data_IF_396349809905
#
_entry.id   IF_396349809905
#
_cell.length_a   1.000
_cell.length_b   1.000
_cell.length_c   1.000
_cell.angle_alpha   90.00
_cell.angle_beta   90.00
_cell.angle_gamma   90.00
#
_symmetry.space_group_name_H-M   'P 1'
#
loop_
_entity.id
_entity.type
_entity.pdbx_description
1 polymer ?
#
# COMPACT_ATOMS: atom_id res chain seq x y z
N UNK A 1 -0.99 -50.39 -76.51
CA UNK A 1 0.15 -50.63 -75.97
C UNK A 1 0.97 -49.30 -75.62
N UNK A 2 1.23 -48.52 -74.80
CA UNK A 2 1.15 -48.44 -73.10
C UNK A 2 1.74 -46.88 -72.96
N UNK A 3 0.17 -46.62 -71.71
CA UNK A 3 0.71 -45.61 -71.38
C UNK A 3 1.64 -45.81 -70.23
N UNK A 4 3.02 -45.03 -69.81
CA UNK A 4 3.50 -45.56 -68.28
C UNK A 4 3.78 -43.72 -68.09
N UNK A 5 3.30 -43.21 -67.13
CA UNK A 5 3.73 -42.03 -66.10
C UNK A 5 4.77 -42.52 -65.33
N UNK A 6 6.12 -41.67 -65.44
CA UNK A 6 7.22 -41.56 -65.00
C UNK A 6 7.59 -40.14 -63.72
N UNK A 7 7.64 -40.30 -62.73
CA UNK A 7 8.37 -40.00 -61.48
C UNK A 7 8.64 -38.26 -61.27
N UNK A 8 7.57 -37.98 -60.75
CA UNK A 8 7.60 -36.50 -60.21
C UNK A 8 8.49 -36.78 -58.87
N UNK A 9 9.49 -36.10 -59.13
CA UNK A 9 10.58 -35.82 -58.28
C UNK A 9 9.77 -35.75 -56.35
N UNK A 10 9.58 -36.93 -55.77
CA UNK A 10 8.84 -36.62 -54.39
C UNK A 10 10.44 -36.20 -53.40
N UNK A 11 11.48 -35.53 -53.88
CA UNK A 11 12.32 -35.12 -52.89
C UNK A 11 12.48 -33.36 -52.31
N UNK A 12 11.34 -32.73 -53.06
CA UNK A 12 11.56 -31.06 -52.89
C UNK A 12 10.60 -30.60 -52.15
N UNK A 13 10.11 -31.37 -51.12
CA UNK A 13 8.60 -31.04 -50.38
C UNK A 13 8.69 -31.05 -48.74
N UNK A 14 9.85 -31.18 -47.96
CA UNK A 14 10.34 -32.02 -47.10
C UNK A 14 11.46 -30.56 -46.69
N UNK A 15 10.88 -29.45 -47.44
CA UNK A 15 12.40 -28.25 -47.08
C UNK A 15 11.16 -27.25 -46.68
N UNK A 16 10.08 -27.17 -45.62
CA UNK A 16 9.21 -26.32 -44.87
C UNK A 16 9.00 -26.41 -43.47
N UNK A 17 9.34 -26.06 -42.47
CA UNK A 17 8.38 -26.35 -41.04
C UNK A 17 9.30 -26.73 -39.65
N UNK A 18 10.16 -26.81 -39.88
CA UNK A 18 11.46 -26.39 -38.71
C UNK A 18 12.53 -25.51 -37.85
N UNK A 19 12.29 -24.73 -38.99
CA UNK A 19 12.81 -23.39 -39.27
C UNK A 19 12.87 -22.18 -38.34
N UNK A 20 11.33 -21.92 -38.20
CA UNK A 20 11.39 -20.70 -37.42
C UNK A 20 10.82 -20.53 -35.98
N UNK A 21 9.74 -21.79 -35.18
CA UNK A 21 9.66 -21.62 -34.46
C UNK A 21 10.94 -21.24 -33.32
N UNK A 22 12.06 -22.03 -33.50
CA UNK A 22 13.02 -22.11 -32.84
C UNK A 22 13.89 -20.56 -32.64
N UNK A 23 13.57 -20.01 -34.36
CA UNK A 23 14.22 -19.07 -34.04
C UNK A 23 13.25 -17.44 -33.19
N UNK A 24 11.77 -17.77 -33.44
CA UNK A 24 10.89 -16.79 -32.96
C UNK A 24 11.10 -16.78 -31.15
N UNK A 25 11.24 -18.20 -30.49
CA UNK A 25 11.52 -18.58 -29.21
C UNK A 25 12.58 -18.12 -28.97
N UNK A 26 13.86 -18.37 -29.75
CA UNK A 26 15.33 -17.54 -28.93
C UNK A 26 15.01 -16.46 -29.29
N UNK A 27 14.19 -15.48 -30.17
CA UNK A 27 14.72 -14.16 -30.09
C UNK A 27 13.01 -13.69 -29.11
N UNK A 28 12.27 -14.32 -28.78
CA UNK A 28 11.57 -13.90 -27.49
C UNK A 28 12.46 -13.55 -26.12
N UNK A 29 12.87 -15.11 -26.31
CA UNK A 29 14.22 -14.88 -25.05
C UNK A 29 15.35 -13.91 -24.72
N UNK A 30 15.12 -13.19 -25.62
CA UNK A 30 16.10 -12.08 -26.22
C UNK A 30 15.25 -10.85 -25.67
N UNK A 31 14.09 -10.49 -26.22
CA UNK A 31 13.50 -9.46 -25.83
C UNK A 31 13.37 -9.38 -24.06
N UNK A 32 12.58 -10.80 -23.66
CA UNK A 32 12.35 -10.83 -21.95
C UNK A 32 13.37 -10.16 -21.89
N UNK A 33 14.79 -10.85 -21.86
CA UNK A 33 15.89 -10.81 -21.11
C UNK A 33 16.50 -8.79 -21.45
N UNK A 34 16.05 -7.94 -22.46
CA UNK A 34 15.43 -7.06 -22.23
C UNK A 34 15.16 -6.27 -21.34
N UNK A 35 13.62 -6.48 -21.20
CA UNK A 35 12.46 -6.27 -20.14
C UNK A 35 12.90 -6.37 -18.92
N UNK A 36 13.64 -7.15 -18.40
CA UNK A 36 14.51 -7.53 -17.23
C UNK A 36 15.48 -6.20 -17.23
N UNK A 37 16.25 -6.70 -17.85
CA UNK A 37 17.36 -5.47 -18.09
C UNK A 37 16.34 -4.07 -18.19
N UNK A 38 15.76 -3.35 -18.81
CA UNK A 38 15.43 -2.41 -18.58
C UNK A 38 14.22 -2.33 -16.72
N UNK A 39 13.51 -3.14 -16.43
CA UNK A 39 13.27 -3.35 -14.99
C UNK A 39 14.39 -2.86 -14.08
N UNK A 40 15.34 -3.50 -14.28
CA UNK A 40 16.57 -3.47 -12.62
C UNK A 40 16.77 -1.79 -13.13
N UNK A 41 16.86 -1.11 -14.54
CA UNK A 41 17.08 0.23 -14.64
C UNK A 41 16.22 1.42 -14.56
N UNK A 42 14.76 0.85 -14.27
CA UNK A 42 13.56 1.54 -14.31
C UNK A 42 13.40 1.99 -12.52
N UNK A 43 13.38 0.39 -11.89
CA UNK A 43 13.81 0.78 -10.44
C UNK A 43 14.95 1.59 -9.87
N UNK A 44 16.10 1.12 -10.46
CA UNK A 44 17.21 2.00 -9.83
C UNK A 44 17.11 3.66 -10.30
N UNK A 45 16.42 3.65 -11.26
CA UNK A 45 15.76 5.37 -11.81
C UNK A 45 14.73 6.01 -10.58
N UNK A 46 14.37 5.09 -10.36
CA UNK A 46 12.90 5.60 -9.58
C UNK A 46 13.46 5.78 -8.28
N UNK A 47 14.62 4.73 -7.70
CA UNK A 47 14.96 4.85 -6.23
C UNK A 47 15.56 6.11 -6.48
N UNK A 48 16.74 6.96 -7.17
CA UNK A 48 17.50 7.83 -7.30
C UNK A 48 16.23 8.90 -7.48
N UNK A 49 14.84 8.74 -8.16
CA UNK A 49 14.44 9.79 -8.17
C UNK A 49 13.71 10.35 -6.68
N UNK A 50 12.80 9.04 -6.00
CA UNK A 50 12.34 9.23 -4.56
C UNK A 50 13.11 9.76 -3.51
N UNK A 51 14.81 9.88 -3.77
CA UNK A 51 15.54 10.27 -2.66
C UNK A 51 15.68 12.24 -3.18
N UNK A 52 15.49 12.61 -4.05
CA UNK A 52 15.13 13.64 -4.73
C UNK A 52 13.91 14.22 -4.21
N UNK A 53 12.74 13.70 -4.77
CA UNK A 53 11.28 14.04 -4.30
C UNK A 53 11.03 13.90 -3.39
N UNK A 54 11.41 12.58 -2.70
CA UNK A 54 10.24 12.14 -1.30
C UNK A 54 11.27 11.94 0.14
N UNK A 55 12.53 11.98 -0.44
CA UNK A 55 13.68 12.38 0.77
C UNK A 55 13.84 13.17 1.35
N UNK A 56 14.93 13.37 2.21
CA UNK A 56 15.38 14.40 2.96
C UNK A 56 16.39 15.66 2.25
N UNK A 57 16.44 15.45 0.90
CA UNK A 57 16.72 16.27 -0.27
C UNK A 57 15.03 17.30 -0.27
N UNK A 58 14.25 16.79 -0.17
CA UNK A 58 12.62 17.34 -0.71
C UNK A 58 12.65 18.45 0.84
N UNK A 59 13.15 19.47 0.97
CA UNK A 59 12.26 20.01 2.06
C UNK A 59 11.08 19.88 2.05
N UNK A 60 10.48 19.25 3.69
CA UNK A 60 9.20 19.53 4.26
C UNK A 60 8.81 18.21 4.61
N UNK A 61 7.50 18.05 4.61
CA UNK A 61 6.63 16.40 4.69
C UNK A 61 6.24 16.06 3.82
N UNK A 62 7.17 14.80 3.41
CA UNK A 62 6.49 14.03 1.68
C UNK A 62 5.49 13.42 1.61
N UNK A 63 4.63 12.90 2.56
CA UNK A 63 3.33 12.47 2.66
C UNK A 63 2.04 13.39 1.92
N UNK A 64 2.15 14.58 1.35
CA UNK A 64 1.63 15.76 0.34
C UNK A 64 1.52 15.47 -0.99
N UNK A 65 3.18 15.42 -1.30
CA UNK A 65 3.31 15.06 -2.74
C UNK A 65 3.64 13.42 -2.73
N UNK A 66 3.53 12.54 -2.03
CA UNK A 66 3.10 11.04 -2.07
C UNK A 66 1.99 10.65 -2.33
N UNK A 67 0.97 11.17 -1.91
CA UNK A 67 -0.60 10.92 -2.23
C UNK A 67 -0.72 11.51 -3.35
N UNK A 68 -0.44 12.78 -4.25
CA UNK A 68 -0.88 13.30 -5.51
C UNK A 68 -0.12 12.28 -6.33
N UNK A 69 0.80 12.13 -6.17
CA UNK A 69 1.55 11.23 -6.90
C UNK A 69 0.96 9.70 -7.43
N UNK A 70 0.13 9.13 -6.40
CA UNK A 70 -0.40 7.92 -6.01
C UNK A 70 -1.44 8.40 -7.18
N UNK A 71 -2.53 9.22 -6.96
CA UNK A 71 -3.68 9.14 -7.49
C UNK A 71 -3.22 9.60 -8.99
N UNK A 72 -2.39 10.29 -9.30
CA UNK A 72 -1.90 10.82 -10.31
C UNK A 72 -1.61 8.88 -11.22
N UNK A 73 -0.57 8.11 -10.89
CA UNK A 73 -0.53 7.19 -11.41
C UNK A 73 -1.64 6.31 -11.41
N UNK A 74 -2.89 6.41 -10.48
CA UNK A 74 -3.97 5.30 -10.58
C UNK A 74 -4.77 6.10 -11.83
N UNK A 75 -4.77 7.55 -11.66
CA UNK A 75 -6.17 8.13 -12.76
C UNK A 75 -5.66 7.82 -14.31
N UNK A 76 -4.04 7.62 -14.13
CA UNK A 76 -3.07 7.75 -15.60
C UNK A 76 -2.97 9.78 -16.17
N UNK A 77 -3.04 10.30 -15.23
CA UNK A 77 -2.96 11.81 -15.70
C UNK A 77 -1.51 12.08 -15.64
N UNK A 78 -1.36 12.67 -17.10
CA UNK A 78 0.31 13.11 -18.28
C UNK A 78 0.58 13.76 -17.31
N UNK A 79 0.05 14.41 -16.47
CA UNK A 79 0.77 15.80 -15.88
C UNK A 79 1.95 14.97 -14.71
N UNK A 80 1.62 13.88 -14.02
CA UNK A 80 1.95 13.17 -13.31
C UNK A 80 3.32 12.18 -13.77
N UNK A 81 2.78 11.71 -14.97
CA UNK A 81 3.51 10.47 -15.53
C UNK A 81 4.55 11.00 -16.34
N UNK A 82 4.86 12.56 -16.74
CA UNK A 82 5.55 12.96 -17.50
C UNK A 82 6.76 13.36 -16.44
N UNK A 83 6.36 13.85 -15.44
CA UNK A 83 7.12 14.32 -14.48
C UNK A 83 7.98 13.00 -13.92
N UNK A 84 7.65 12.47 -14.39
CA UNK A 84 8.64 10.44 -13.62
C UNK A 84 9.84 10.48 -14.72
N UNK A 85 11.37 9.54 -14.31
CA UNK A 85 12.02 9.65 -15.01
C UNK A 85 11.66 8.74 -16.31
N UNK A 86 11.93 9.29 -17.81
CA UNK A 86 11.95 8.42 -19.10
C UNK A 86 12.80 7.62 -19.44
N UNK A 87 12.36 6.42 -20.03
CA UNK A 87 13.55 6.28 -21.04
C UNK A 87 13.52 7.22 -22.37
N UNK A 88 14.86 7.21 -22.49
CA UNK A 88 15.05 8.10 -24.26
C UNK A 88 14.90 6.86 -25.10
N UNK A 89 14.08 7.51 -25.78
CA UNK A 89 13.28 6.23 -26.68
C UNK A 89 13.80 6.42 -28.20
N UNK A 90 14.82 7.64 -28.04
CA UNK A 90 15.82 7.96 -29.16
C UNK A 90 17.04 8.19 -29.52
N UNK A 91 17.65 7.63 -28.29
CA UNK A 91 19.15 7.75 -27.88
C UNK A 91 19.92 6.20 -28.43
N UNK A 92 20.35 6.28 -29.91
CA UNK A 92 20.43 5.29 -30.49
C UNK A 92 22.16 4.57 -30.16
N UNK A 93 22.89 5.06 -29.68
CA UNK A 93 24.31 5.38 -29.51
C UNK A 93 23.66 3.44 -28.27
N UNK A 94 22.93 4.16 -27.34
CA UNK A 94 22.68 3.34 -25.67
C UNK A 94 22.33 1.87 -26.39
N UNK A 95 21.36 1.55 -27.19
CA UNK A 95 20.42 0.45 -27.53
C UNK A 95 21.44 -0.31 -27.73
N UNK A 96 22.89 -0.29 -28.60
CA UNK A 96 23.95 -1.56 -28.91
C UNK A 96 24.39 -2.02 -27.69
N UNK A 97 24.46 -0.80 -26.81
CA UNK A 97 25.31 -1.62 -25.69
C UNK A 97 24.07 -2.24 -24.50
N UNK A 98 23.19 -1.74 -24.41
CA UNK A 98 22.06 -2.59 -23.53
C UNK A 98 21.51 -3.75 -24.17
N UNK A 99 21.54 -3.95 -25.32
CA UNK A 99 21.61 -5.09 -26.11
C UNK A 99 22.71 -5.89 -26.16
N UNK A 100 24.26 -5.34 -25.57
CA UNK A 100 25.01 -6.26 -25.70
C UNK A 100 25.15 -6.54 -23.94
N UNK A 101 24.85 -5.97 -23.43
CA UNK A 101 24.99 -6.67 -21.90
C UNK A 101 23.76 -7.44 -21.74
N UNK A 102 22.62 -7.19 -22.20
CA UNK A 102 21.83 -8.01 -21.65
C UNK A 102 21.10 -9.20 -22.46
N UNK A 103 21.72 -9.38 -24.17
CA UNK A 103 21.02 -10.56 -24.74
C UNK A 103 22.32 -11.78 -24.68
N UNK A 104 21.19 -13.13 -24.80
CA UNK A 104 21.71 -14.55 -24.15
C UNK A 104 22.78 -14.84 -24.93
N UNK A 105 23.27 -15.58 -24.31
CA UNK A 105 24.81 -16.18 -24.70
C UNK A 105 23.84 -16.81 -26.35
N UNK A 106 24.12 -16.78 -27.50
CA UNK A 106 24.13 -17.61 -28.85
C UNK A 106 23.10 -16.20 -29.71
N UNK A 107 22.27 -15.14 -28.77
CA UNK A 107 21.60 -14.52 -29.81
C UNK A 107 22.70 -13.22 -31.16
N UNK A 108 22.24 -13.10 -31.87
CA UNK A 108 23.28 -12.40 -32.96
C UNK A 108 23.53 -11.46 -32.30
N UNK A 109 25.19 -10.95 -33.24
CA UNK A 109 25.81 -9.57 -33.03
C UNK A 109 24.71 -8.30 -33.29
N UNK A 110 24.33 -7.46 -32.67
CA UNK A 110 23.84 -5.78 -32.96
C UNK A 110 23.88 -5.47 -34.57
N UNK A 111 25.30 -5.94 -35.17
CA UNK A 111 25.17 -5.62 -36.59
C UNK A 111 24.60 -6.32 -37.34
N UNK A 112 24.60 -7.59 -36.84
CA UNK A 112 23.16 -8.24 -37.84
C UNK A 112 21.70 -8.43 -37.76
N UNK A 113 21.42 -7.45 -36.55
CA UNK A 113 20.43 -7.85 -36.54
C UNK A 113 19.59 -6.56 -37.70
N UNK A 114 18.11 -6.71 -38.48
CA UNK A 114 17.35 -6.13 -39.18
C UNK A 114 17.05 -4.98 -38.41
N UNK A 115 16.45 -3.58 -38.71
CA UNK A 115 16.21 -3.17 -38.30
C UNK A 115 14.80 -2.99 -37.07
N UNK A 116 13.70 -4.27 -37.73
CA UNK A 116 12.61 -4.41 -37.23
C UNK A 116 13.31 -4.79 -35.55
N UNK A 117 14.04 -5.52 -35.69
CA UNK A 117 14.73 -6.29 -34.36
C UNK A 117 15.05 -5.25 -33.18
N UNK A 118 15.99 -4.47 -33.83
CA UNK A 118 16.76 -3.09 -33.11
C UNK A 118 15.49 -2.23 -32.52
N UNK A 119 14.20 -2.16 -33.32
CA UNK A 119 13.12 -1.84 -32.82
C UNK A 119 12.51 -1.96 -31.59
N UNK A 120 12.64 -3.42 -32.23
CA UNK A 120 11.55 -4.99 -30.84
C UNK A 120 12.75 -4.93 -29.51
N UNK A 121 13.48 -4.89 -29.70
CA UNK A 121 14.62 -4.62 -29.00
C UNK A 121 14.14 -3.21 -27.74
N UNK A 122 14.50 -1.98 -28.32
CA UNK A 122 14.73 -0.62 -27.58
C UNK A 122 13.42 -0.69 -27.20
N UNK A 123 12.08 -0.99 -27.79
CA UNK A 123 10.61 -0.97 -27.16
C UNK A 123 10.63 -2.19 -25.68
N UNK A 124 11.27 -3.35 -26.04
CA UNK A 124 11.06 -4.29 -24.94
C UNK A 124 12.19 -4.03 -24.05
N UNK A 125 13.22 -3.12 -23.92
CA UNK A 125 13.87 -2.38 -22.59
C UNK A 125 13.12 -1.06 -22.51
N UNK A 126 12.56 -0.63 -23.22
CA UNK A 126 11.63 0.79 -22.76
C UNK A 126 10.62 0.22 -21.73
N UNK A 127 9.85 -0.81 -22.30
CA UNK A 127 8.40 -1.10 -21.80
C UNK A 127 8.83 -1.65 -20.42
N UNK A 128 10.04 -2.26 -20.10
CA UNK A 128 10.33 -2.77 -19.08
C UNK A 128 11.25 -1.71 -17.39
N UNK A 129 11.22 -0.73 -18.50
CA UNK A 129 11.97 0.17 -17.82
C UNK A 129 10.78 0.95 -17.18
N UNK A 130 9.76 1.63 -18.28
CA UNK A 130 8.85 2.38 -17.97
C UNK A 130 7.74 1.81 -16.83
N UNK A 131 7.27 0.10 -16.85
CA UNK A 131 6.65 -0.42 -15.96
C UNK A 131 7.24 -0.28 -14.69
N UNK A 132 8.23 -0.89 -14.38
CA UNK A 132 9.06 -1.39 -13.06
C UNK A 132 9.49 0.58 -12.72
N UNK A 133 9.42 1.12 -13.41
CA UNK A 133 9.55 2.42 -12.78
C UNK A 133 8.51 3.28 -12.03
N UNK A 134 7.43 3.12 -12.78
CA UNK A 134 6.23 3.56 -12.21
C UNK A 134 6.09 2.15 -10.78
N UNK A 135 5.96 1.09 -11.14
CA UNK A 135 5.55 0.25 -9.81
C UNK A 135 6.33 0.48 -8.76
N UNK A 136 7.43 1.35 -9.13
CA UNK A 136 8.66 1.36 -8.08
C UNK A 136 8.44 2.75 -6.99
N UNK A 137 8.10 3.76 -7.96
CA UNK A 137 7.74 5.21 -7.58
C UNK A 137 6.51 4.66 -6.86
N UNK A 138 4.93 4.21 -7.30
CA UNK A 138 4.11 4.07 -6.17
C UNK A 138 4.75 3.04 -4.69
N UNK A 139 5.19 2.02 -5.13
CA UNK A 139 6.03 1.67 -3.64
C UNK A 139 6.68 2.41 -2.94
N UNK A 140 7.77 3.59 -3.32
CA UNK A 140 8.30 4.52 -2.62
C UNK A 140 7.35 5.44 -2.01
N UNK A 141 6.12 6.03 -2.68
CA UNK A 141 4.96 6.71 -2.34
C UNK A 141 4.61 6.02 -1.18
N UNK A 142 3.71 4.85 -1.09
CA UNK A 142 3.02 3.84 -0.35
C UNK A 142 3.96 3.77 1.09
N UNK A 143 5.46 3.78 1.00
CA UNK A 143 6.28 3.59 2.27
C UNK A 143 6.46 4.77 2.59
N UNK A 144 6.49 5.78 1.84
CA UNK A 144 5.76 7.64 2.75
C UNK A 144 4.97 7.49 3.41
N UNK A 145 3.44 7.05 2.87
CA UNK A 145 2.47 7.08 3.51
C UNK A 145 2.15 5.71 4.65
N UNK A 146 3.17 5.18 4.39
CA UNK A 146 2.97 3.86 5.77
C UNK A 146 3.01 4.18 6.56
N UNK A 147 1.58 3.94 7.78
CA UNK A 147 1.81 4.02 8.94
C UNK A 147 2.32 3.24 10.54
N UNK A 148 3.26 2.20 9.23
CA UNK A 148 4.07 1.79 9.67
C UNK A 148 5.47 1.37 9.69
N UNK A 149 5.79 2.50 8.21
CA UNK A 149 6.75 3.00 7.92
C UNK A 149 7.29 1.80 6.67
N UNK A 150 6.86 1.07 6.35
CA UNK A 150 7.27 -0.36 5.44
C UNK A 150 6.94 -0.61 4.41
N UNK A 151 7.25 -1.23 3.54
CA UNK A 151 6.90 -1.21 2.25
C UNK A 151 5.53 -2.19 2.05
N UNK A 152 4.99 -2.77 2.91
CA UNK A 152 4.09 -3.63 3.07
C UNK A 152 2.56 -3.02 2.29
N UNK A 153 2.03 -3.86 1.23
CA UNK A 153 0.82 -3.19 0.76
C UNK A 153 -0.24 -4.00 1.68
N UNK A 154 -0.82 -2.84 2.26
CA UNK A 154 -2.05 -3.00 3.25
C UNK A 154 -3.16 -2.83 2.99
N UNK A 155 -3.11 -2.73 1.26
CA UNK A 155 -4.71 -2.58 0.72
C UNK A 155 -5.88 -3.75 1.02
N UNK A 156 -5.23 -4.87 1.42
CA UNK A 156 -6.15 -6.19 1.65
C UNK A 156 -6.95 -6.04 3.37
N UNK A 157 -6.43 -4.71 4.03
CA UNK A 157 -7.44 -4.54 4.96
C UNK A 157 -8.05 -3.19 4.78
N UNK A 158 -8.59 -2.77 3.77
CA UNK A 158 -9.44 -1.75 2.94
C UNK A 158 -11.06 -2.31 4.03
N UNK A 159 -11.63 -1.26 4.78
CA UNK A 159 -12.94 -1.62 5.16
C UNK A 159 -14.03 -1.99 4.88
N UNK A 160 -13.87 -1.81 3.30
CA UNK A 160 -15.00 -2.99 2.46
C UNK A 160 -14.66 -4.61 2.39
N UNK A 161 -13.57 -4.77 3.01
CA UNK A 161 -13.17 -6.22 2.90
C UNK A 161 -13.02 -6.80 4.34
N UNK A 162 -12.82 -6.01 5.39
CA UNK A 162 -13.56 -6.47 6.73
C UNK A 162 -14.73 -7.12 6.69
N UNK A 163 -14.28 -8.78 6.89
CA UNK A 163 -15.86 -9.40 7.88
C UNK A 163 -15.76 -9.93 8.91
N UNK A 164 -16.82 -10.61 9.61
CA UNK A 164 -17.00 -10.78 11.28
C UNK A 164 -16.02 -11.87 11.16
N UNK A 165 -15.19 -12.20 11.91
CA UNK A 165 -14.42 -13.30 12.50
C UNK A 165 -13.27 -12.49 11.76
N UNK A 166 -13.13 -12.05 11.23
CA UNK A 166 -11.56 -11.76 10.46
C UNK A 166 -10.92 -10.04 11.28
N UNK A 167 -9.38 -9.84 10.54
CA UNK A 167 -9.07 -8.89 11.70
C UNK A 167 -9.26 -7.34 10.47
N UNK A 168 -8.99 -6.25 11.30
CA UNK A 168 -9.52 -4.99 10.71
C UNK A 168 -8.74 -3.80 11.06
N UNK A 169 -8.28 -2.58 10.76
CA UNK A 169 -7.88 -1.60 11.32
C UNK A 169 -9.22 -0.83 11.85
N UNK A 170 -9.51 -0.44 13.24
CA UNK A 170 -10.87 0.32 13.49
C UNK A 170 -10.13 1.52 13.75
N UNK A 171 -10.99 2.51 14.47
CA UNK A 171 -10.90 4.15 14.58
C UNK A 171 -12.32 4.57 15.37
N UNK A 172 -12.65 5.43 15.87
CA UNK A 172 -13.72 6.15 16.48
C UNK A 172 -14.09 6.80 15.20
N UNK A 173 -15.39 6.85 15.42
CA UNK A 173 -15.75 8.11 13.74
C UNK A 173 -15.51 9.38 13.97
N UNK A 174 -15.25 9.96 15.89
CA UNK A 174 -14.81 10.84 16.04
C UNK A 174 -13.42 11.44 15.70
N UNK A 175 -12.42 10.19 15.75
CA UNK A 175 -11.13 10.34 15.66
C UNK A 175 -10.44 11.34 14.33
N UNK A 176 -11.68 11.32 13.23
CA UNK A 176 -11.28 12.25 12.37
C UNK A 176 -10.46 13.63 12.01
N UNK A 177 -9.41 14.06 12.50
CA UNK A 177 -9.16 15.48 12.53
C UNK A 177 -8.04 16.00 11.40
N UNK A 178 -8.83 17.34 11.17
CA UNK A 178 -7.54 18.18 9.65
C UNK A 178 -5.94 17.72 10.27
N UNK A 179 -5.45 17.33 8.74
CA UNK A 179 -3.96 17.74 9.46
C UNK A 179 -3.14 19.13 8.64
N UNK A 180 -1.91 19.26 8.71
CA UNK A 180 -1.56 20.37 8.52
C UNK A 180 -1.94 20.81 6.87
N UNK A 181 -2.33 20.21 5.93
CA UNK A 181 -2.38 20.55 4.96
C UNK A 181 -4.04 20.29 4.67
N UNK A 182 -4.84 20.53 5.57
CA UNK A 182 -6.17 20.69 5.84
C UNK A 182 -6.85 19.32 5.32
N UNK A 183 -6.39 18.31 5.23
CA UNK A 183 -6.67 16.20 4.76
C UNK A 183 -7.17 15.86 6.21
N UNK A 184 -8.30 15.44 6.30
CA UNK A 184 -8.67 14.65 7.24
C UNK A 184 -7.92 13.30 7.28
N UNK A 185 -7.76 12.78 8.78
CA UNK A 185 -6.81 12.09 9.47
C UNK A 185 -7.29 11.44 10.57
N UNK A 186 -6.59 10.29 10.21
CA UNK A 186 -7.05 9.78 11.86
C UNK A 186 -5.34 9.53 12.94
N UNK A 187 -5.28 9.90 14.06
CA UNK A 187 -4.16 9.94 14.42
C UNK A 187 -3.57 8.88 15.18
N UNK A 188 -4.35 7.91 15.34
CA UNK A 188 -4.17 6.03 15.71
C UNK A 188 -5.39 5.30 15.07
N UNK A 189 -5.08 4.26 14.31
CA UNK A 189 -5.57 3.18 14.13
C UNK A 189 -5.51 2.00 14.99
N UNK A 190 -6.31 1.23 15.28
CA UNK A 190 -5.96 0.13 16.07
C UNK A 190 -6.26 -1.08 15.42
N UNK A 191 -5.45 -2.17 15.88
CA UNK A 191 -5.59 -3.67 15.20
C UNK A 191 -6.70 -4.69 15.81
N UNK A 192 -7.85 -5.15 15.16
CA UNK A 192 -8.41 -5.68 16.01
C UNK A 192 -9.32 -6.84 15.31
N UNK A 193 -10.27 -7.59 15.80
CA UNK A 193 -10.76 -8.76 15.26
C UNK A 193 -12.50 -8.22 14.91
N UNK A 194 -13.00 -8.09 13.78
CA UNK A 194 -14.52 -7.78 14.07
C UNK A 194 -15.47 -8.87 14.17
N UNK A 195 -15.98 -8.71 15.50
CA UNK A 195 -16.69 -9.86 16.28
C UNK A 195 -17.95 -9.65 16.01
N UNK A 196 -18.66 -8.31 15.97
CA UNK A 196 -20.00 -8.21 16.19
C UNK A 196 -20.52 -6.98 14.95
N UNK A 197 -22.11 -6.61 15.12
CA UNK A 197 -22.03 -5.51 14.36
C UNK A 197 -23.12 -4.64 15.52
N UNK A 198 -23.59 -3.24 15.70
CA UNK A 198 -24.14 -2.61 16.73
C UNK A 198 -24.27 -1.35 15.79
N UNK A 199 -25.68 -1.07 15.72
CA UNK A 199 -26.50 -0.27 15.02
C UNK A 199 -25.43 0.61 13.94
N UNK A 200 -25.22 -0.56 13.24
CA UNK A 200 -24.30 -0.22 11.88
C UNK A 200 -22.27 0.52 12.57
N UNK A 201 -22.50 0.16 13.79
CA UNK A 201 -20.80 0.59 14.29
C UNK A 201 -20.44 -0.57 14.37
N UNK A 202 -19.15 -1.16 14.04
CA UNK A 202 -18.30 -2.26 13.98
C UNK A 202 -17.85 -2.55 15.45
N UNK A 203 -18.03 -3.72 16.14
CA UNK A 203 -17.69 -4.37 17.48
C UNK A 203 -16.01 -4.76 17.49
N UNK A 204 -15.22 -4.37 17.66
CA UNK A 204 -13.65 -5.18 17.33
C UNK A 204 -13.26 -5.65 18.89
N UNK A 205 -12.42 -7.05 18.80
CA UNK A 205 -12.16 -7.17 19.79
C UNK A 205 -10.34 -7.30 19.97
N UNK A 206 -9.03 -6.76 20.65
CA UNK A 206 -8.17 -5.99 20.14
C UNK A 206 -7.64 -7.00 21.68
N UNK A 207 -6.31 -7.03 21.63
CA UNK A 207 -5.16 -7.41 22.22
C UNK A 207 -5.13 -6.36 23.55
N UNK A 208 -4.48 -6.96 24.53
CA UNK A 208 -3.64 -6.04 25.69
C UNK A 208 -3.05 -5.08 25.13
N UNK A 209 -2.01 -5.14 24.14
CA UNK A 209 -1.48 -4.29 24.16
C UNK A 209 -1.99 -3.01 22.81
N UNK A 210 -2.74 -3.50 22.45
CA UNK A 210 -4.02 -2.14 21.54
C UNK A 210 -4.74 -1.88 22.25
N UNK A 211 -5.47 -2.38 22.94
CA UNK A 211 -6.50 -2.08 24.46
C UNK A 211 -5.49 -0.73 25.30
N UNK A 212 -3.88 -0.87 25.93
CA UNK A 212 -3.22 0.03 26.19
C UNK A 212 -2.84 1.57 25.40
N UNK A 213 -3.14 1.00 24.07
CA UNK A 213 -2.75 2.29 23.17
C UNK A 213 -4.31 3.00 22.87
N UNK A 214 -5.89 2.53 23.39
CA UNK A 214 -6.72 2.88 22.84
C UNK A 214 -6.67 3.82 24.44
N UNK A 215 -6.28 3.31 25.58
CA UNK A 215 -6.49 3.86 26.73
C UNK A 215 -5.60 5.20 26.71
N UNK A 216 -4.20 4.95 26.11
CA UNK A 216 -3.36 5.83 26.37
C UNK A 216 -3.85 7.61 25.08
N UNK A 217 -4.31 6.82 23.99
CA UNK A 217 -4.98 7.67 23.25
C UNK A 217 -5.84 8.33 23.85
N UNK A 218 -7.18 7.95 24.04
CA UNK A 218 -7.73 8.68 24.99
C UNK A 218 -7.28 9.78 26.42
N UNK A 219 -6.13 9.34 26.94
CA UNK A 219 -5.73 10.17 27.25
C UNK A 219 -4.85 11.99 27.05
N UNK A 220 -4.26 10.77 26.13
CA UNK A 220 -3.80 12.34 25.36
C UNK A 220 -4.75 13.47 24.25
N UNK A 221 -6.15 12.73 23.71
CA UNK A 221 -7.40 13.29 23.46
C UNK A 221 -7.71 14.32 24.81
N UNK A 222 -7.81 13.63 25.70
CA UNK A 222 -8.13 14.74 27.03
C UNK A 222 -7.16 15.71 27.43
N UNK A 223 -5.58 15.57 26.86
CA UNK A 223 -4.65 16.43 27.43
C UNK A 223 -4.82 17.61 26.14
N UNK A 224 -4.69 17.25 25.10
CA UNK A 224 -5.16 18.10 23.96
C UNK A 224 -6.39 19.35 23.97
N UNK A 225 -7.27 18.56 24.36
CA UNK A 225 -8.79 19.30 24.72
C UNK A 225 -8.15 20.27 25.92
N UNK A 226 -7.67 19.66 26.93
CA UNK A 226 -7.09 20.71 27.89
C UNK A 226 -6.10 21.62 27.53
N UNK A 227 -5.57 21.84 26.60
CA UNK A 227 -4.81 22.17 26.10
C UNK A 227 -5.78 23.36 25.09
N UNK A 228 -6.23 22.99 24.31
CA UNK A 228 -7.16 24.13 23.58
C UNK A 228 -8.09 25.29 24.69
N UNK A 229 -8.49 24.40 25.68
CA UNK A 229 -9.17 25.29 26.23
C UNK A 229 -8.43 26.35 27.45
N UNK A 230 -7.42 25.82 27.62
CA UNK A 230 -6.48 26.87 28.05
C UNK A 230 -5.94 28.06 26.76
N UNK A 231 -5.65 27.74 25.87
CA UNK A 231 -5.15 28.83 24.85
C UNK A 231 -6.45 29.49 24.61
N UNK A 232 -7.60 29.34 24.88
CA UNK A 232 -8.63 29.85 24.67
C UNK A 232 -8.89 30.87 25.96
N UNK A 233 -7.78 30.84 26.86
CA UNK A 233 -7.94 31.43 28.56
C UNK A 233 -9.21 31.16 29.31
N UNK A 234 -9.43 29.62 29.24
CA UNK A 234 -10.47 29.40 30.24
C UNK A 234 -9.68 28.67 31.15
N UNK A 235 -10.17 29.31 32.63
CA UNK A 235 -9.85 28.73 34.20
C UNK A 235 -9.53 27.51 34.52
N UNK A 236 -8.80 27.25 35.07
CA UNK A 236 -7.84 25.80 35.19
C UNK A 236 -9.20 24.89 35.98
N UNK A 237 -9.72 25.26 36.59
CA UNK A 237 -11.22 24.40 37.22
C UNK A 237 -12.45 24.38 36.42
N UNK A 238 -12.32 25.44 35.81
CA UNK A 238 -13.41 25.02 34.64
C UNK A 238 -12.95 24.31 33.49
N UNK A 239 -11.83 24.14 33.05
CA UNK A 239 -11.12 23.30 32.56
C UNK A 239 -11.27 22.07 32.56
N UNK A 240 -10.62 21.67 33.32
CA UNK A 240 -11.04 20.36 34.09
C UNK A 240 -12.72 19.74 33.95
N UNK A 241 -13.43 20.57 34.43
CA UNK A 241 -14.56 20.22 34.83
C UNK A 241 -15.40 19.83 33.07
N UNK A 242 -14.97 20.64 31.88
CA UNK A 242 -15.24 20.99 30.73
C UNK A 242 -14.64 19.40 29.75
N UNK A 243 -13.39 19.15 30.49
CA UNK A 243 -12.86 18.20 30.22
C UNK A 243 -13.57 16.89 30.37
N UNK A 244 -14.08 16.83 31.49
CA UNK A 244 -14.66 15.46 32.33
C UNK A 244 -16.07 15.24 31.55
N UNK A 245 -16.56 16.46 31.65
CA UNK A 245 -18.18 16.41 30.91
C UNK A 245 -17.92 16.11 29.14
N UNK A 246 -16.68 15.74 29.03
CA UNK A 246 -16.95 15.89 27.24
C UNK A 246 -16.18 14.82 26.35
N UNK A 247 -15.32 14.11 27.41
CA UNK A 247 -13.89 13.02 27.67
C UNK A 247 -14.42 11.69 27.97
N UNK A 248 -14.01 11.08 28.24
CA UNK A 248 -14.32 9.91 28.99
C UNK A 248 -12.95 9.50 29.79
N UNK A 249 -12.79 9.75 31.03
CA UNK A 249 -11.96 9.08 31.82
C UNK A 249 -11.73 7.59 31.25
N UNK A 250 -10.40 6.94 31.49
CA UNK A 250 -10.50 5.77 30.77
C UNK A 250 -8.91 5.16 31.44
N UNK A 251 -9.22 3.84 32.06
CA UNK A 251 -7.28 3.46 33.05
C UNK A 251 -7.83 2.14 33.30
N UNK A 252 -6.96 1.06 32.96
CA UNK A 252 -6.55 0.21 33.59
C UNK A 252 -6.66 0.18 35.43
N UNK A 253 -7.76 -1.13 35.96
CA UNK A 253 -7.00 -1.55 37.03
C UNK A 253 -7.05 -2.66 37.46
N UNK A 254 -5.61 -3.39 37.14
CA UNK A 254 -5.29 -4.47 37.11
C UNK A 254 -5.69 -4.54 35.31
N UNK A 255 -6.12 -6.15 35.24
CA UNK A 255 -6.78 -6.45 34.01
C UNK A 255 -8.40 -5.98 33.14
N UNK A 256 -8.50 -5.16 33.99
CA UNK A 256 -10.11 -4.64 33.89
C UNK A 256 -9.81 -3.28 33.31
N UNK A 257 -10.37 -2.68 32.45
CA UNK A 257 -10.42 -1.59 32.11
C UNK A 257 -11.30 -0.54 32.41
N UNK A 258 -11.59 0.45 33.54
CA UNK A 258 -12.93 1.02 34.08
C UNK A 258 -12.46 2.36 32.96
N UNK A 259 -13.88 2.63 32.50
CA UNK A 259 -14.15 3.74 31.74
C UNK A 259 -15.23 4.67 32.18
N UNK A 260 -15.04 5.82 32.91
CA UNK A 260 -15.76 6.73 33.59
C UNK A 260 -16.47 7.90 32.79
N UNK A 261 -17.58 7.59 32.22
CA UNK A 261 -18.32 8.27 31.65
C UNK A 261 -19.97 9.49 32.77
N UNK A 262 -19.17 8.95 33.52
CA UNK A 262 -20.15 9.89 35.23
C UNK A 262 -20.87 11.07 34.46
N UNK A 263 -19.74 11.92 34.42
CA UNK A 263 -19.99 13.53 33.90
C UNK A 263 -20.64 13.89 32.58
N UNK A 264 -19.99 12.66 31.59
CA UNK A 264 -20.14 12.79 30.29
C UNK A 264 -22.08 12.65 30.34
N UNK A 265 -22.75 11.91 30.84
CA UNK A 265 -23.87 11.70 31.14
C UNK A 265 -24.75 12.17 32.16
N UNK A 266 -23.97 13.23 33.46
CA UNK A 266 -24.64 13.13 34.59
C UNK A 266 -25.14 11.87 35.41
N UNK A 267 -24.86 10.97 35.62
CA UNK A 267 -25.55 9.64 35.56
C UNK A 267 -23.74 9.08 36.65
N UNK A 268 -23.98 8.78 38.05
CA UNK A 268 -23.10 8.70 38.70
C UNK A 268 -22.82 7.19 38.42
N UNK A 269 -24.28 6.24 38.50
CA UNK A 269 -23.74 4.72 37.62
C UNK A 269 -22.84 4.32 36.63
N UNK A 270 -22.64 5.79 35.40
CA UNK A 270 -22.15 5.66 34.20
C UNK A 270 -21.03 5.24 34.29
N UNK A 271 -20.85 4.28 34.76
CA UNK A 271 -18.92 3.37 34.71
C UNK A 271 -18.79 1.97 34.17
N UNK A 272 -18.29 2.14 32.91
CA UNK A 272 -18.30 0.59 31.85
C UNK A 272 -16.60 0.21 32.43
N UNK A 273 -17.15 -1.42 33.18
CA UNK A 273 -15.70 -2.15 33.28
C UNK A 273 -15.75 -3.05 32.15
N UNK A 274 -14.40 -2.97 31.17
CA UNK A 274 -14.27 -3.87 30.14
C UNK A 274 -13.17 -4.86 30.68
N UNK A 275 -13.68 -6.22 31.10
CA UNK A 275 -12.46 -7.17 31.60
C UNK A 275 -12.37 -8.11 29.81
N UNK A 276 -11.06 -8.58 30.08
CA UNK A 276 -10.81 -9.55 28.85
C UNK A 276 -11.52 -10.77 29.00
N UNK A 277 -12.08 -11.29 27.84
CA UNK A 277 -12.36 -12.78 28.17
C UNK A 277 -11.21 -13.66 27.75
N UNK A 278 -11.97 -15.15 28.05
CA UNK A 278 -10.79 -15.80 27.87
C UNK A 278 -9.55 -16.53 27.28
N UNK A 279 -9.14 -15.64 26.53
CA UNK A 279 -7.70 -15.67 25.63
C UNK A 279 -7.65 -14.50 25.28
N UNK A 280 -7.69 -13.30 26.53
CA UNK A 280 -7.17 -12.52 26.97
C UNK A 280 -7.13 -10.92 26.19
N UNK A 281 -8.57 -11.22 25.46
CA UNK A 281 -8.44 -9.92 24.62
C UNK A 281 -9.61 -9.16 25.22
N UNK A 282 -10.01 -7.93 24.74
CA UNK A 282 -10.66 -6.90 25.47
C UNK A 282 -11.76 -6.34 24.00
N UNK A 283 -13.12 -6.41 24.08
CA UNK A 283 -14.29 -5.70 23.41
C UNK A 283 -13.90 -4.50 24.10
N UNK A 284 -13.05 -3.29 23.63
CA UNK A 284 -13.44 -1.95 24.11
C UNK A 284 -14.45 -1.11 23.61
N UNK A 285 -15.02 -0.91 24.19
CA UNK A 285 -16.62 -0.18 24.21
C UNK A 285 -17.29 -0.59 23.14
N UNK A 286 -17.35 -1.90 22.70
CA UNK A 286 -17.81 -2.40 21.86
C UNK A 286 -19.57 -2.46 21.24
N UNK A 287 -20.13 -1.74 22.17
CA UNK A 287 -21.40 -1.44 21.72
C UNK A 287 -22.13 -0.03 22.39
N UNK A 288 -21.06 0.63 22.84
CA UNK A 288 -21.08 2.30 23.44
C UNK A 288 -20.56 3.57 22.41
N UNK A 289 -19.17 3.21 21.83
CA UNK A 289 -19.00 4.14 21.07
C UNK A 289 -18.87 3.76 19.86
N UNK A 290 -18.76 4.62 19.38
CA UNK A 290 -19.48 4.64 17.73
C UNK A 290 -18.18 4.30 16.66
N UNK A 291 -17.75 3.07 16.67
CA UNK A 291 -15.97 2.15 16.14
C UNK A 291 -16.63 2.20 14.64
N UNK A 292 -15.63 2.40 14.12
CA UNK A 292 -15.98 2.07 12.35
C UNK A 292 -14.38 1.05 11.88
N UNK A 293 -14.34 0.66 10.75
CA UNK A 293 -13.44 -0.53 10.13
C UNK A 293 -12.84 0.93 9.39
N UNK A 294 -11.52 1.21 9.55
CA UNK A 294 -10.83 2.36 8.47
C UNK A 294 -9.99 1.83 8.08
N UNK A 295 -9.28 2.73 6.82
CA UNK A 295 -8.33 2.07 5.81
C UNK A 295 -6.82 2.39 6.77
N UNK A 296 -5.85 1.64 6.54
CA UNK A 296 -4.57 1.77 6.74
C UNK A 296 -4.28 3.35 6.92
N UNK A 297 -4.07 3.29 5.70
CA UNK A 297 -3.52 4.54 5.08
C UNK A 297 -4.41 5.95 5.60
N UNK A 298 -5.57 6.04 6.30
CA UNK A 298 -6.20 6.88 6.63
C UNK A 298 -5.57 7.33 8.37
N UNK A 299 -5.16 6.21 8.70
CA UNK A 299 -4.02 6.34 9.70
C UNK A 299 -3.16 6.70 9.68
N UNK A 300 -2.26 7.82 10.72
CA UNK A 300 -1.18 8.25 10.68
C UNK A 300 -0.04 7.42 11.53
N UNK A 301 -0.64 6.52 12.39
CA UNK A 301 0.10 5.36 13.06
C UNK A 301 -0.93 4.24 13.45
N UNK A 302 -0.77 2.91 13.48
CA UNK A 302 -1.18 2.14 13.69
C UNK A 302 -0.50 1.36 15.01
N UNK A 303 -1.78 0.99 15.58
CA UNK A 303 -1.12 0.20 17.05
C UNK A 303 -1.93 -1.21 17.23
N UNK A 304 -0.87 -2.55 17.47
CA UNK A 304 -1.04 -3.42 17.15
C UNK A 304 -0.26 -4.03 15.68
N UNK A 305 0.04 -4.98 15.83
CA UNK A 305 0.90 -6.11 14.77
C UNK A 305 -0.64 -5.90 13.53
N UNK A 306 0.00 -5.63 12.41
CA UNK A 306 -0.83 -5.60 10.82
C UNK A 306 -0.60 -7.21 10.40
N UNK A 307 -1.84 -8.19 10.52
CA UNK A 307 -1.68 -9.02 9.78
C UNK A 307 -1.30 -9.18 8.72
N UNK A 308 -0.40 -10.20 8.27
CA UNK A 308 -0.04 -10.13 6.78
C UNK A 308 -1.00 -10.43 5.79
N UNK A 309 -1.09 -10.43 4.44
CA UNK A 309 -2.52 -11.05 2.99
C UNK A 309 -2.40 -12.44 3.75
N UNK A 310 -3.60 -13.14 3.99
CA UNK A 310 -3.77 -14.71 4.33
C UNK A 310 -3.16 -15.14 2.60
N UNK A 311 -2.02 -15.85 2.66
CA UNK A 311 -2.08 -16.28 1.40
C UNK A 311 -3.72 -17.17 0.76
N UNK A 312 -3.79 -17.09 -0.38
CA UNK A 312 -5.32 -17.73 -1.13
C UNK A 312 -4.84 -19.17 -1.23
N UNK A 313 -5.43 -20.32 -0.62
CA UNK A 313 -5.51 -21.46 -0.77
C UNK A 313 -4.64 -21.81 -2.36
N UNK A 314 -3.37 -22.04 -2.65
CA UNK A 314 -2.81 -22.66 -3.63
C UNK A 314 -4.16 -23.42 -4.43
N UNK A 315 -5.01 -23.32 -5.11
CA UNK A 315 -5.71 -24.69 -6.06
C UNK A 315 -4.86 -26.28 -5.74
N UNK A 316 -5.04 -26.89 -4.98
CA UNK A 316 -4.51 -28.11 -4.63
C UNK A 316 -4.28 -28.87 -6.39
N UNK A 317 -3.31 -29.45 -6.33
CA UNK A 317 -2.87 -30.02 -7.58
C UNK A 317 -3.71 -31.25 -8.44
#
# INVERSE_FOLDING_TARGET
MTYRPGERDAGDRNRALTGDESSDAGWQQVLDALRVAGAVAGRSAAQWWAQDILGGRAGGNAAGPARRILAGIDDGDPAVLDGLPAADRYCLGEDRDRYAEAAAAGAPPWEDLPAARCDQTRWAWCDGFDQALTDEVARQCHIVLSPTGDDRDLSHLHPDWVRLGGPGVFAGDWAWTPNADGQMRIPIGFVGTLVDTWNGWAVFTCTRAVAEAIVADQQAARDRYRQTLAEEGVTEARRERLVDESLARMRFDGDVIDVDETLIHGDPTAVHRIVPDGQGRYTVMGRAWTWIAVHPYDCDRIAGDLPDPVGQPTPED
#
